data_IF_075302437077
#
_entry.id   IF_075302437077
#
_cell.length_a   1.000
_cell.length_b   1.000
_cell.length_c   1.000
_cell.angle_alpha   90.00
_cell.angle_beta   90.00
_cell.angle_gamma   90.00
#
_symmetry.space_group_name_H-M   'P 1'
#
loop_
_entity.id
_entity.type
_entity.pdbx_description
1 polymer ?
#
# COMPACT_ATOMS: atom_id res chain seq x y z
N UNK A 1 -37.97 12.59 -16.57
CA UNK A 1 -37.27 10.90 -16.65
C UNK A 1 -35.65 10.66 -15.60
N UNK A 2 -35.74 10.54 -14.56
CA UNK A 2 -34.60 10.84 -13.78
C UNK A 2 -33.78 9.59 -14.10
N UNK A 3 -32.75 9.64 -14.90
CA UNK A 3 -31.71 9.06 -15.06
C UNK A 3 -30.48 8.14 -13.49
N UNK A 4 -31.36 8.34 -12.35
CA UNK A 4 -30.59 7.86 -11.76
C UNK A 4 -30.51 6.57 -10.74
N UNK A 5 -31.29 6.20 -11.62
CA UNK A 5 -31.88 4.67 -11.09
C UNK A 5 -31.34 2.96 -11.83
N UNK A 6 -30.05 3.13 -12.45
CA UNK A 6 -29.50 1.43 -12.90
C UNK A 6 -28.43 1.74 -13.04
N UNK A 7 -27.39 2.62 -12.60
CA UNK A 7 -25.68 2.45 -12.13
C UNK A 7 -25.50 1.13 -11.55
N UNK A 8 -24.71 0.29 -11.52
CA UNK A 8 -24.88 -0.70 -10.85
C UNK A 8 -23.69 -0.60 -9.91
N UNK A 9 -23.51 -0.70 -8.53
CA UNK A 9 -22.54 -0.30 -7.43
C UNK A 9 -21.32 -0.50 -7.66
N UNK A 10 -21.10 -1.60 -8.43
CA UNK A 10 -19.67 -1.77 -9.43
C UNK A 10 -18.77 -0.79 -10.07
N UNK A 11 -20.15 -0.02 -10.86
CA UNK A 11 -19.60 0.94 -12.17
C UNK A 11 -19.23 2.45 -11.03
N UNK A 12 -20.19 2.30 -9.65
CA UNK A 12 -20.21 3.76 -8.91
C UNK A 12 -19.12 3.80 -8.26
N UNK A 13 -18.06 2.79 -8.39
CA UNK A 13 -16.84 2.93 -7.38
C UNK A 13 -15.23 2.26 -8.37
N UNK A 14 -15.68 2.12 -9.61
CA UNK A 14 -14.61 1.82 -10.24
C UNK A 14 -13.55 2.60 -10.31
N UNK A 15 -13.49 3.44 -10.17
CA UNK A 15 -12.20 4.53 -9.66
C UNK A 15 -11.56 4.10 -8.03
N UNK A 16 -12.17 3.31 -6.95
CA UNK A 16 -11.84 3.26 -6.13
C UNK A 16 -10.13 2.27 -6.09
N UNK A 17 -9.26 2.79 -4.92
CA UNK A 17 -7.81 2.45 -5.03
C UNK A 17 -6.97 2.78 -6.47
N UNK A 18 -7.62 3.47 -7.57
CA UNK A 18 -6.97 3.63 -8.92
C UNK A 18 -6.05 5.20 -7.43
N UNK A 19 -4.86 5.58 -8.57
CA UNK A 19 -4.44 6.77 -8.23
C UNK A 19 -4.81 7.72 -8.73
N UNK A 20 -5.34 9.30 -8.25
CA UNK A 20 -5.38 10.61 -8.39
C UNK A 20 -4.56 10.68 -9.91
N UNK A 21 -5.28 11.60 -10.54
CA UNK A 21 -4.63 11.89 -11.66
C UNK A 21 -4.64 13.76 -11.72
N UNK A 22 -4.04 14.66 -12.07
CA UNK A 22 -3.48 16.01 -11.86
C UNK A 22 -4.72 16.76 -12.15
N UNK A 23 -5.32 15.97 -13.62
CA UNK A 23 -7.23 16.72 -14.02
C UNK A 23 -8.16 16.43 -13.15
N UNK A 24 -7.84 14.85 -12.36
CA UNK A 24 -9.25 14.83 -11.66
C UNK A 24 -9.22 15.91 -10.44
N UNK A 25 -7.93 16.72 -10.11
CA UNK A 25 -7.57 17.25 -8.86
C UNK A 25 -8.65 18.89 -9.45
N UNK A 26 -8.02 19.31 -10.54
CA UNK A 26 -8.49 20.41 -11.11
C UNK A 26 -10.05 20.43 -11.19
N UNK A 27 -11.03 19.38 -11.96
CA UNK A 27 -12.46 19.28 -11.78
C UNK A 27 -12.81 18.89 -10.11
N UNK A 28 -12.02 18.58 -9.38
CA UNK A 28 -12.62 18.34 -7.91
C UNK A 28 -12.61 19.45 -7.29
N UNK A 29 -11.38 20.97 -8.14
CA UNK A 29 -11.37 22.44 -7.10
C UNK A 29 -12.72 23.35 -7.79
N UNK A 30 -12.72 23.13 -9.15
CA UNK A 30 -14.16 23.30 -9.97
C UNK A 30 -15.64 23.20 -9.28
N UNK A 31 -15.63 22.22 -8.71
CA UNK A 31 -16.93 21.31 -8.69
C UNK A 31 -17.68 21.69 -6.87
N UNK A 32 -16.63 21.98 -6.08
CA UNK A 32 -16.37 22.63 -4.60
C UNK A 32 -16.81 23.90 -4.98
N UNK A 33 -15.97 24.39 -5.92
CA UNK A 33 -16.13 26.26 -5.85
C UNK A 33 -17.71 26.47 -6.81
N UNK A 34 -18.00 25.47 -7.40
CA UNK A 34 -19.38 25.33 -7.75
C UNK A 34 -20.58 24.87 -6.87
N UNK A 35 -20.04 24.63 -5.44
CA UNK A 35 -20.77 23.92 -4.45
C UNK A 35 -21.71 22.62 -4.97
N UNK A 36 -21.17 21.92 -5.56
CA UNK A 36 -21.43 20.48 -6.15
C UNK A 36 -21.68 19.38 -4.49
N UNK A 37 -22.97 19.10 -4.18
CA UNK A 37 -22.75 17.93 -3.05
C UNK A 37 -21.78 17.13 -3.49
N UNK A 38 -20.81 16.57 -2.12
CA UNK A 38 -19.98 15.73 -2.07
C UNK A 38 -20.18 14.39 -2.50
N UNK A 39 -21.55 14.26 -2.15
CA UNK A 39 -22.43 12.53 -2.62
C UNK A 39 -22.07 12.78 -4.16
N UNK A 40 -22.70 13.77 -4.95
CA UNK A 40 -22.68 14.07 -6.45
C UNK A 40 -21.72 14.00 -6.52
N UNK A 41 -20.40 14.51 -6.31
CA UNK A 41 -18.90 14.66 -6.96
C UNK A 41 -18.28 13.53 -6.53
N UNK A 42 -18.66 12.40 -5.68
CA UNK A 42 -18.07 10.83 -5.36
C UNK A 42 -19.00 9.98 -6.68
N UNK A 43 -20.37 10.02 -6.98
CA UNK A 43 -20.57 9.65 -8.08
C UNK A 43 -19.60 9.81 -9.32
N UNK A 44 -19.93 11.27 -9.72
CA UNK A 44 -19.24 11.47 -11.03
C UNK A 44 -17.66 11.03 -11.47
N UNK A 45 -16.76 11.09 -9.74
CA UNK A 45 -15.52 10.29 -9.62
C UNK A 45 -15.34 9.19 -10.06
N UNK A 46 -16.52 8.88 -9.83
CA UNK A 46 -16.44 7.35 -9.69
C UNK A 46 -16.19 6.92 -8.17
N UNK A 47 -15.63 7.73 -7.25
CA UNK A 47 -15.26 7.49 -6.28
C UNK A 47 -15.98 7.16 -4.41
N UNK A 48 -15.38 7.10 -3.59
CA UNK A 48 -16.16 6.86 -2.32
C UNK A 48 -16.09 8.40 -1.75
N UNK A 49 -17.43 8.68 -1.09
CA UNK A 49 -17.41 10.26 -0.18
C UNK A 49 -16.17 9.95 0.50
N UNK A 50 -16.09 8.73 1.09
CA UNK A 50 -14.63 9.13 2.17
C UNK A 50 -13.42 9.66 1.25
N UNK A 51 -12.86 8.95 0.05
CA UNK A 51 -12.09 9.34 -1.37
C UNK A 51 -12.21 10.51 -1.66
N UNK A 52 -13.27 11.13 -1.54
CA UNK A 52 -13.36 13.39 -2.01
C UNK A 52 -12.65 13.67 -0.90
N UNK A 53 -13.41 13.28 0.29
CA UNK A 53 -13.24 14.19 1.65
C UNK A 53 -11.71 13.92 1.89
N UNK A 54 -11.22 12.95 1.78
CA UNK A 54 -9.94 12.59 2.01
C UNK A 54 -8.53 13.28 0.92
N UNK A 55 -9.19 13.38 -0.35
CA UNK A 55 -8.85 14.31 -1.22
C UNK A 55 -8.34 15.46 -0.88
N UNK A 56 -9.64 16.10 -0.70
CA UNK A 56 -10.09 17.90 -0.20
C UNK A 56 -8.99 17.68 0.99
N UNK A 57 -9.35 17.07 1.73
CA UNK A 57 -8.51 17.83 3.20
C UNK A 57 -6.70 17.77 2.77
N UNK A 58 -6.17 16.92 1.99
CA UNK A 58 -5.26 16.48 1.44
C UNK A 58 -4.11 17.26 0.94
N UNK A 59 -5.18 18.05 -0.40
CA UNK A 59 -4.74 18.66 -1.01
C UNK A 59 -5.48 20.28 -1.32
N UNK A 60 -6.21 20.04 -0.51
CA UNK A 60 -6.74 21.28 -0.88
C UNK A 60 -7.02 22.51 0.81
N UNK A 61 -7.37 21.69 1.92
CA UNK A 61 -7.87 22.03 3.02
C UNK A 61 -6.39 22.21 4.10
N UNK A 62 -5.43 21.36 3.84
CA UNK A 62 -4.08 21.31 4.75
C UNK A 62 -2.92 22.35 3.79
N UNK A 63 -2.85 23.12 2.48
CA UNK A 63 -1.79 24.15 1.87
C UNK A 63 -2.74 24.96 2.75
N UNK A 64 -4.05 25.67 2.93
CA UNK A 64 -4.45 26.71 3.46
C UNK A 64 -4.14 26.77 4.78
N UNK A 65 -4.74 25.77 5.63
CA UNK A 65 -4.10 25.73 7.23
C UNK A 65 -3.15 26.03 7.24
N UNK A 66 -1.82 25.21 6.31
CA UNK A 66 -0.64 25.61 6.44
C UNK A 66 -0.05 26.95 6.20
N UNK A 67 -0.54 27.69 5.42
CA UNK A 67 0.02 28.53 4.83
C UNK A 67 -0.29 29.89 5.00
N UNK A 68 -2.18 30.23 5.34
CA UNK A 68 -3.38 30.85 5.27
C UNK A 68 -3.82 31.23 6.92
N UNK A 69 -2.90 30.94 7.98
CA UNK A 69 -3.40 30.97 9.37
C UNK A 69 -5.25 30.56 9.56
N UNK A 70 -5.30 29.92 8.19
CA UNK A 70 -7.22 29.49 8.53
C UNK A 70 -7.39 27.94 9.57
N UNK A 71 -8.50 28.36 10.75
CA UNK A 71 -8.36 27.11 11.57
C UNK A 71 -9.30 26.20 10.88
N UNK A 72 -8.77 24.92 11.25
CA UNK A 72 -9.40 23.53 10.97
C UNK A 72 -11.22 24.12 10.92
N UNK A 73 -11.79 24.55 11.44
CA UNK A 73 -13.24 24.75 12.46
C UNK A 73 -13.78 25.51 10.98
N UNK A 74 -12.94 27.12 10.38
CA UNK A 74 -13.34 27.49 9.42
C UNK A 74 -13.18 26.63 7.89
N UNK A 75 -12.42 26.26 7.70
CA UNK A 75 -12.32 24.97 6.78
C UNK A 75 -13.45 23.67 6.61
N UNK A 76 -13.93 23.18 7.98
CA UNK A 76 -14.99 22.05 8.08
C UNK A 76 -16.24 23.01 7.66
N UNK A 77 -16.71 24.05 8.15
CA UNK A 77 -17.55 24.70 7.67
C UNK A 77 -17.67 25.01 5.94
N UNK A 78 -16.37 25.70 5.20
CA UNK A 78 -16.21 26.11 4.24
C UNK A 78 -16.84 24.82 2.83
N UNK A 79 -15.77 23.64 3.71
CA UNK A 79 -16.14 21.88 2.42
C UNK A 79 -17.23 21.36 3.27
N UNK A 80 -18.04 21.89 4.41
CA UNK A 80 -19.38 20.73 4.50
C UNK A 80 -18.31 19.20 4.74
N UNK A 81 -17.37 20.00 5.58
CA UNK A 81 -16.18 18.40 5.95
C UNK A 81 -16.88 18.24 7.60
N UNK A 82 -16.70 16.82 8.24
CA UNK A 82 -16.29 16.96 9.58
C UNK A 82 -15.95 17.46 9.94
N UNK A 83 -15.25 17.97 11.18
CA UNK A 83 -14.34 18.46 12.07
C UNK A 83 -13.44 17.56 12.39
N UNK A 84 -13.88 16.25 13.11
CA UNK A 84 -13.63 15.33 13.11
C UNK A 84 -12.76 14.46 12.60
N UNK A 85 -13.02 14.80 10.96
CA UNK A 85 -12.46 14.13 10.15
C UNK A 85 -11.01 15.24 9.89
N UNK A 86 -11.26 16.33 9.52
CA UNK A 86 -10.56 17.27 9.25
C UNK A 86 -9.01 17.15 10.26
N UNK A 87 -9.35 17.07 11.64
CA UNK A 87 -8.38 17.01 12.18
C UNK A 87 -7.16 15.69 12.20
N UNK A 88 -8.29 14.76 12.10
CA UNK A 88 -7.60 13.41 11.87
C UNK A 88 -6.87 13.02 10.68
N UNK A 89 -7.06 14.10 9.64
CA UNK A 89 -6.23 13.32 8.50
C UNK A 89 -5.19 14.65 8.27
N UNK A 90 -5.05 16.21 8.56
CA UNK A 90 -4.38 17.42 9.11
C UNK A 90 -3.58 16.18 10.07
N UNK A 91 -3.39 16.34 11.43
CA UNK A 91 -2.42 15.75 12.17
C UNK A 91 -1.67 14.45 11.89
N UNK A 92 -2.30 13.32 10.92
CA UNK A 92 -1.76 12.31 9.66
C UNK A 92 -0.81 12.53 8.76
N UNK A 93 -0.87 14.07 8.32
CA UNK A 93 -0.13 14.81 7.77
C UNK A 93 1.20 15.24 8.17
N UNK A 94 0.78 16.37 9.08
CA UNK A 94 1.97 16.45 10.25
C UNK A 94 2.85 15.46 10.70
N UNK A 95 2.65 14.61 11.01
CA UNK A 95 3.05 12.93 11.54
C UNK A 95 4.29 12.93 10.70
N UNK A 96 3.49 12.77 9.60
CA UNK A 96 4.34 12.29 8.41
C UNK A 96 5.91 13.06 8.02
N UNK A 97 5.52 14.78 7.89
CA UNK A 97 6.26 15.61 8.28
C UNK A 97 7.29 15.55 9.03
N UNK A 98 6.89 15.43 10.28
CA UNK A 98 7.96 15.25 11.30
C UNK A 98 8.64 13.69 11.29
N UNK A 99 8.71 12.70 10.59
CA UNK A 99 9.40 11.44 10.27
C UNK A 99 10.75 12.13 9.06
N UNK A 100 11.66 11.62 9.52
CA UNK A 100 12.74 11.63 8.52
C UNK A 100 12.20 10.93 7.17
N UNK A 101 12.25 11.88 5.72
CA UNK A 101 11.78 10.95 4.91
C UNK A 101 13.40 10.24 4.74
N UNK A 102 12.68 8.92 4.70
CA UNK A 102 13.46 8.46 3.81
C UNK A 102 13.76 8.50 2.39
N UNK A 103 15.35 8.72 1.98
CA UNK A 103 15.91 9.46 0.64
C UNK A 103 16.09 7.95 0.09
N UNK A 104 14.96 7.65 -1.00
CA UNK A 104 14.50 7.27 -1.93
C UNK A 104 15.41 8.00 -2.74
N UNK A 105 16.36 7.89 -3.09
CA UNK A 105 17.47 8.74 -4.13
C UNK A 105 17.60 7.64 -5.40
N UNK A 106 16.56 8.73 -6.34
CA UNK A 106 16.39 8.35 -7.58
C UNK A 106 17.30 8.87 -8.34
N UNK A 107 18.57 8.55 -9.00
CA UNK A 107 19.58 8.32 -9.61
C UNK A 107 19.24 8.21 -10.98
N UNK A 108 18.98 9.13 -12.09
CA UNK A 108 18.56 9.17 -12.90
C UNK A 108 19.83 9.70 -13.70
N UNK A 109 20.65 8.78 -14.27
CA UNK A 109 21.59 9.61 -15.14
C UNK A 109 22.02 8.48 -16.67
N UNK A 110 21.98 9.51 -17.82
CA UNK A 110 22.55 8.90 -18.56
C UNK A 110 23.65 9.37 -19.01
N UNK A 111 24.69 8.42 -19.70
CA UNK A 111 26.10 8.78 -19.96
C UNK A 111 26.81 7.41 -19.67
N UNK A 112 27.36 7.13 -21.16
CA UNK A 112 28.51 6.38 -21.38
C UNK A 112 29.54 5.68 -20.76
N UNK A 113 30.35 5.14 -20.29
CA UNK A 113 31.38 5.05 -20.57
C UNK A 113 31.81 3.42 -20.07
N UNK A 114 32.34 2.46 -20.81
CA UNK A 114 32.78 1.29 -20.34
C UNK A 114 33.96 1.37 -19.54
N UNK A 115 34.17 0.67 -18.58
CA UNK A 115 35.13 -0.34 -17.93
C UNK A 115 34.50 -1.27 -16.92
N UNK A 116 34.76 -2.94 -17.14
CA UNK A 116 34.80 -4.06 -16.66
C UNK A 116 35.44 -3.44 -15.13
N UNK A 117 34.35 -4.08 -14.21
CA UNK A 117 35.14 -4.49 -12.98
C UNK A 117 33.73 -5.25 -12.35
N UNK A 118 33.55 -6.49 -12.01
CA UNK A 118 32.95 -7.57 -11.04
C UNK A 118 31.73 -7.16 -10.23
N UNK A 119 30.79 -6.34 -10.50
CA UNK A 119 29.63 -6.45 -9.41
C UNK A 119 28.56 -6.93 -9.64
N UNK A 120 27.89 -7.67 -8.93
CA UNK A 120 27.01 -8.32 -8.74
C UNK A 120 25.81 -7.78 -7.93
N UNK A 121 25.95 -6.62 -7.77
CA UNK A 121 25.43 -5.41 -6.74
C UNK A 121 23.39 -5.61 -7.49
N UNK A 122 23.27 -6.47 -6.32
CA UNK A 122 21.76 -6.00 -5.91
C UNK A 122 20.68 -5.29 -6.87
N UNK A 123 20.49 -6.17 -7.80
CA UNK A 123 18.75 -5.31 -7.64
C UNK A 123 17.92 -5.98 -7.56
N UNK A 124 17.17 -5.40 -6.00
CA UNK A 124 16.10 -5.86 -5.39
C UNK A 124 14.61 -6.62 -6.39
N UNK A 125 14.35 -8.12 -6.56
CA UNK A 125 13.42 -8.16 -7.03
C UNK A 125 11.74 -7.81 -6.83
N UNK A 126 11.74 -6.48 -7.33
CA UNK A 126 10.47 -5.76 -7.22
C UNK A 126 9.57 -5.89 -8.42
N UNK A 127 8.45 -6.69 -8.24
CA UNK A 127 7.31 -6.90 -9.00
C UNK A 127 7.41 -8.17 -9.74
N UNK A 128 8.40 -9.18 -9.53
CA UNK A 128 8.55 -10.34 -10.00
C UNK A 128 7.90 -11.47 -8.95
N UNK A 129 6.97 -12.76 -10.03
CA UNK A 129 6.55 -13.68 -9.43
C UNK A 129 7.33 -14.23 -8.78
N UNK A 130 7.11 -15.04 -7.45
CA UNK A 130 7.72 -16.00 -7.05
C UNK A 130 7.35 -17.14 -7.73
N UNK A 131 8.79 -18.00 -8.16
CA UNK A 131 9.11 -19.27 -8.66
C UNK A 131 9.25 -20.57 -7.56
N UNK A 132 9.21 -21.79 -7.81
CA UNK A 132 8.81 -22.96 -7.42
C UNK A 132 10.18 -22.89 -6.92
N UNK A 133 11.31 -22.99 -7.68
CA UNK A 133 12.60 -22.80 -7.22
C UNK A 133 13.30 -22.14 -6.36
N UNK A 134 12.57 -20.88 -6.17
CA UNK A 134 13.03 -19.53 -5.40
C UNK A 134 11.94 -20.12 -3.85
N UNK A 135 10.96 -20.78 -3.95
CA UNK A 135 9.97 -21.28 -2.90
C UNK A 135 10.80 -22.18 -1.88
N UNK A 136 11.48 -22.97 -2.68
CA UNK A 136 12.33 -24.34 -2.51
C UNK A 136 13.50 -23.54 -1.80
N UNK A 137 14.05 -22.84 -2.14
CA UNK A 137 15.42 -22.34 -1.69
C UNK A 137 15.40 -21.68 -0.37
N UNK A 138 13.43 -20.78 -0.54
CA UNK A 138 13.49 -20.28 0.86
C UNK A 138 12.81 -21.16 2.18
N UNK A 139 12.43 -21.94 1.83
CA UNK A 139 11.93 -22.91 2.69
C UNK A 139 13.23 -23.72 3.48
N UNK A 140 14.06 -24.01 2.35
CA UNK A 140 15.98 -24.73 2.96
C UNK A 140 16.24 -23.47 3.99
N UNK A 141 16.44 -22.24 3.58
CA UNK A 141 17.07 -21.62 4.14
C UNK A 141 16.78 -21.24 6.09
N UNK A 142 15.23 -21.58 5.67
CA UNK A 142 14.19 -21.06 7.28
C UNK A 142 14.76 -22.41 7.45
N UNK A 143 14.47 -23.75 7.52
CA UNK A 143 14.90 -24.54 8.01
C UNK A 143 16.32 -24.86 8.77
N UNK A 144 16.59 -24.48 7.84
CA UNK A 144 18.70 -24.60 8.47
C UNK A 144 18.66 -23.01 9.41
N UNK A 145 17.01 -22.92 10.00
CA UNK A 145 17.41 -21.62 11.14
C UNK A 145 18.18 -19.89 10.55
N UNK A 146 18.33 -19.46 9.48
CA UNK A 146 18.66 -18.32 9.08
C UNK A 146 18.00 -17.44 9.45
N UNK A 147 18.43 -16.35 9.52
CA UNK A 147 17.23 -15.18 10.35
C UNK A 147 17.00 -14.63 8.65
N UNK A 148 15.73 -13.90 9.08
CA UNK A 148 14.83 -12.88 7.70
C UNK A 148 15.97 -12.09 7.15
N UNK A 149 16.73 -11.32 7.46
CA UNK A 149 17.37 -10.35 6.71
C UNK A 149 18.61 -11.24 5.83
N UNK A 150 19.14 -12.34 6.17
CA UNK A 150 20.22 -13.21 5.41
C UNK A 150 19.23 -13.99 4.74
N UNK A 151 18.30 -14.01 4.83
CA UNK A 151 17.20 -14.92 3.83
C UNK A 151 16.79 -13.55 2.90
N UNK A 152 16.45 -12.36 2.94
CA UNK A 152 16.28 -11.44 2.49
C UNK A 152 17.45 -11.23 1.50
N UNK A 153 19.01 -10.80 1.98
CA UNK A 153 19.97 -11.14 1.12
C UNK A 153 20.18 -12.05 0.10
N UNK A 154 20.15 -13.64 0.66
CA UNK A 154 20.15 -14.60 -0.23
C UNK A 154 19.28 -14.57 -1.23
N UNK A 155 18.33 -14.51 -1.18
CA UNK A 155 16.89 -14.63 -1.84
C UNK A 155 16.83 -13.01 -2.97
N UNK A 156 17.53 -11.82 -2.36
CA UNK A 156 17.73 -10.51 -3.46
C UNK A 156 16.20 -9.82 -3.35
N UNK A 157 15.33 -10.26 -2.52
CA UNK A 157 13.76 -9.88 -1.75
C UNK A 157 14.01 -9.06 -0.66
N UNK A 158 12.99 -8.53 -0.59
CA UNK A 158 12.39 -7.31 0.36
C UNK A 158 12.30 -8.39 1.70
N UNK A 159 12.74 -8.18 3.10
CA UNK A 159 12.13 -8.46 4.35
C UNK A 159 10.63 -9.15 4.16
N UNK A 160 10.08 -8.26 3.84
CA UNK A 160 8.49 -8.04 3.68
C UNK A 160 7.73 -9.44 2.98
N UNK A 161 8.76 -8.93 1.64
CA UNK A 161 8.08 -10.08 0.58
C UNK A 161 8.65 -11.54 1.25
N UNK A 162 9.59 -11.59 1.86
CA UNK A 162 10.39 -12.55 2.46
C UNK A 162 8.98 -13.41 3.53
N UNK A 163 9.05 -12.13 4.67
CA UNK A 163 7.55 -12.97 5.31
C UNK A 163 6.68 -13.32 4.76
N UNK A 164 6.01 -12.43 3.89
CA UNK A 164 4.81 -12.79 3.29
C UNK A 164 4.70 -13.71 2.87
N UNK A 165 5.31 -14.28 2.00
CA UNK A 165 5.85 -15.46 1.36
C UNK A 165 6.06 -16.86 2.29
N UNK A 166 6.71 -16.60 3.42
CA UNK A 166 6.52 -17.63 4.53
C UNK A 166 4.97 -17.91 4.91
N UNK A 167 4.99 -16.68 5.04
CA UNK A 167 3.16 -16.91 6.23
C UNK A 167 2.27 -18.00 4.93
N UNK A 168 2.41 -17.45 3.52
CA UNK A 168 2.08 -18.23 2.80
C UNK A 168 2.21 -20.03 2.56
N UNK A 169 3.65 -20.08 2.29
CA UNK A 169 3.99 -21.46 2.29
C UNK A 169 3.99 -22.08 3.55
N UNK A 170 4.00 -21.59 5.16
CA UNK A 170 3.99 -22.34 5.60
C UNK A 170 2.36 -23.06 6.01
N UNK A 171 1.76 -21.72 5.87
CA UNK A 171 0.00 -22.20 5.75
C UNK A 171 -0.38 -22.99 4.59
N UNK A 172 0.47 -23.07 3.78
CA UNK A 172 -0.45 -24.65 2.72
C UNK A 172 0.40 -25.99 3.08
N UNK A 173 1.45 -25.81 4.10
CA UNK A 173 2.08 -26.65 3.76
C UNK A 173 1.89 -27.36 5.29
N UNK A 174 1.34 -26.43 6.02
CA UNK A 174 0.21 -27.14 7.66
C UNK A 174 -0.76 -27.55 7.80
N UNK A 175 -1.40 -27.39 6.19
CA UNK A 175 -2.86 -27.90 5.76
C UNK A 175 -2.80 -29.19 5.03
N UNK A 176 -1.31 -29.61 4.19
CA UNK A 176 -1.20 -30.98 3.56
C UNK A 176 -0.92 -32.01 4.63
N UNK A 177 0.31 -31.29 5.54
CA UNK A 177 1.16 -32.42 6.18
C UNK A 177 -0.12 -32.84 7.76
N UNK A 178 -0.86 -32.07 8.08
CA UNK A 178 -2.00 -32.41 9.35
C UNK A 178 -2.62 -33.60 8.68
N UNK A 179 -2.92 -34.69 7.80
CA UNK A 179 -3.04 -36.05 7.66
C UNK A 179 -1.51 -36.93 7.52
N UNK A 180 -0.76 -36.90 7.87
CA UNK A 180 0.57 -37.26 7.77
C UNK A 180 1.35 -37.63 9.13
N UNK A 181 1.75 -36.95 9.83
CA UNK A 181 2.53 -36.40 10.59
C UNK A 181 2.29 -36.64 11.86
N UNK A 182 0.40 -37.22 12.17
CA UNK A 182 -0.21 -37.67 13.30
C UNK A 182 0.51 -39.21 13.54
N UNK A 183 0.47 -39.97 12.18
CA UNK A 183 0.80 -41.50 13.19
C UNK A 183 2.31 -42.05 12.77
N UNK A 184 3.46 -41.16 12.29
CA UNK A 184 4.69 -41.37 12.28
C UNK A 184 5.84 -40.42 13.50
N UNK A 185 5.01 -39.89 13.85
CA UNK A 185 5.81 -38.51 14.98
C UNK A 185 5.53 -39.69 16.47
N UNK A 186 4.58 -40.35 16.77
CA UNK A 186 4.41 -41.14 17.67
C UNK A 186 4.99 -42.41 18.00
N UNK A 187 4.97 -43.07 16.77
CA UNK A 187 5.71 -44.23 16.51
C UNK A 187 7.67 -44.26 16.69
N UNK A 188 8.10 -43.32 16.70
CA UNK A 188 9.53 -42.97 16.85
C UNK A 188 9.73 -42.90 18.25
N UNK A 189 9.01 -42.21 18.94
CA UNK A 189 8.96 -41.87 20.53
C UNK A 189 8.94 -42.88 22.30
N UNK A 190 8.53 -43.61 21.34
CA UNK A 190 8.14 -44.77 22.88
C UNK A 190 8.85 -46.02 22.66
N UNK A 191 9.88 -46.38 21.18
CA UNK A 191 10.92 -47.29 21.48
C UNK A 191 11.91 -47.09 21.82
N UNK A 192 12.40 -46.65 22.99
CA UNK A 192 13.09 -46.86 23.58
C UNK A 192 13.78 -47.27 25.17
N UNK A 193 13.77 -48.98 25.42
CA UNK A 193 14.00 -49.25 26.23
C UNK A 193 13.18 -49.98 27.09
#
# INVERSE_FOLDING_TARGET
MSISSLISNEEKISRVGKKWVDEEDAILIEEITNRIPLEDIALEHKRTIVGIKSRIISKIMYPKYKNDNVSMDDLSIEYNIEKSLVEKYINKLEEKEKSPKKEINKVNNVGDNKLEVNDKSLMIMHGKKWDKEQDIQLLDLYSEGYDIDMIANKCNRTKSSIKLRLSHLCFNYFKDDMIKIKDDVICKYHNIS
#
